data_IF_904139243956
#
_entry.id   IF_904139243956
#
_cell.length_a   1.000
_cell.length_b   1.000
_cell.length_c   1.000
_cell.angle_alpha   90.00
_cell.angle_beta   90.00
_cell.angle_gamma   90.00
#
_symmetry.space_group_name_H-M   'P 1'
#
loop_
_entity.id
_entity.type
_entity.pdbx_description
1 polymer ?
#
# COMPACT_ATOMS: atom_id res chain seq x y z
N UNK A 1 26.01 0.33 -18.25
CA UNK A 1 25.62 0.98 -18.85
C UNK A 1 24.20 1.25 -18.62
N UNK A 2 24.29 2.57 -18.69
CA UNK A 2 22.74 3.38 -17.80
C UNK A 2 22.24 3.71 -18.78
N UNK A 3 20.42 2.82 -18.78
CA UNK A 3 19.36 2.50 -19.82
C UNK A 3 18.99 4.35 -19.65
N UNK A 4 19.28 4.72 -21.03
CA UNK A 4 18.78 6.39 -21.39
C UNK A 4 17.36 6.01 -21.40
N UNK A 5 16.39 6.95 -20.20
CA UNK A 5 15.09 6.79 -20.24
C UNK A 5 14.41 7.41 -21.20
N UNK A 6 13.46 6.52 -21.78
CA UNK A 6 13.04 6.91 -22.92
C UNK A 6 12.37 7.80 -22.96
N UNK A 7 12.14 9.12 -22.32
CA UNK A 7 11.30 10.33 -22.59
C UNK A 7 12.38 11.59 -22.13
N UNK A 8 13.41 10.99 -22.08
CA UNK A 8 14.72 12.35 -21.93
C UNK A 8 14.95 13.06 -23.25
N UNK A 9 14.19 14.42 -23.08
CA UNK A 9 14.33 15.12 -23.77
C UNK A 9 13.08 15.15 -24.54
N UNK A 10 12.43 14.64 -24.11
CA UNK A 10 10.70 13.95 -25.20
C UNK A 10 10.24 15.73 -24.88
N UNK A 11 9.43 16.58 -25.87
CA UNK A 11 8.75 17.81 -25.80
C UNK A 11 7.30 17.66 -24.61
N UNK A 12 6.63 18.05 -24.26
CA UNK A 12 6.17 18.10 -22.60
C UNK A 12 6.69 17.12 -21.63
N UNK A 13 7.85 16.50 -21.43
CA UNK A 13 8.09 15.86 -20.17
C UNK A 13 9.09 17.00 -19.39
N UNK A 14 9.00 16.40 -18.62
CA UNK A 14 10.25 17.29 -17.32
C UNK A 14 11.16 16.34 -16.14
N UNK A 15 12.65 16.40 -16.09
CA UNK A 15 13.28 15.85 -15.69
C UNK A 15 13.04 15.92 -13.88
N UNK A 16 12.61 14.76 -13.12
CA UNK A 16 12.09 14.96 -11.42
C UNK A 16 13.32 14.00 -11.01
N UNK A 17 12.72 13.83 -9.82
CA UNK A 17 13.83 12.85 -8.41
C UNK A 17 13.31 11.42 -8.98
N UNK A 18 12.49 11.02 -9.55
CA UNK A 18 12.19 9.36 -10.13
C UNK A 18 12.07 9.53 -11.48
N UNK A 19 12.69 10.26 -11.86
CA UNK A 19 12.65 9.83 -13.90
C UNK A 19 12.06 10.84 -14.66
N UNK A 20 12.27 10.88 -15.79
CA UNK A 20 11.18 11.73 -16.40
C UNK A 20 9.83 11.62 -16.63
N UNK A 21 8.64 12.55 -16.09
CA UNK A 21 7.73 12.47 -16.53
C UNK A 21 6.43 14.01 -16.97
N UNK A 22 5.15 13.79 -17.17
CA UNK A 22 5.09 14.29 -18.06
C UNK A 22 4.78 16.26 -17.45
N UNK A 23 4.63 17.17 -17.83
CA UNK A 23 5.27 18.82 -17.05
C UNK A 23 4.11 18.72 -16.50
N UNK A 24 2.92 18.25 -16.73
CA UNK A 24 1.35 18.67 -16.21
C UNK A 24 1.26 17.65 -14.86
N UNK A 25 2.13 16.51 -14.61
CA UNK A 25 2.40 15.49 -13.23
C UNK A 25 3.30 16.51 -12.33
N UNK A 26 2.77 16.00 -11.05
CA UNK A 26 3.59 16.58 -10.13
C UNK A 26 4.62 15.19 -9.31
N UNK A 27 5.43 15.26 -8.64
CA UNK A 27 5.74 14.57 -7.60
C UNK A 27 5.37 14.69 -6.49
N UNK A 28 4.07 13.63 -5.70
CA UNK A 28 4.16 14.24 -4.32
C UNK A 28 4.60 12.70 -3.66
N UNK A 29 4.18 12.82 -2.47
CA UNK A 29 4.12 11.59 -1.62
C UNK A 29 2.88 10.82 -1.76
N UNK A 30 3.00 9.51 -1.22
CA UNK A 30 1.66 9.00 -1.12
C UNK A 30 0.78 9.76 -0.15
N UNK A 31 1.66 10.11 0.93
CA UNK A 31 0.77 10.17 2.46
C UNK A 31 0.10 11.68 1.70
N UNK A 32 0.99 12.62 1.21
CA UNK A 32 0.01 13.29 0.29
C UNK A 32 -1.75 13.56 -0.28
N UNK A 33 -1.92 12.00 -0.71
CA UNK A 33 -3.06 12.03 -1.38
C UNK A 33 -3.70 10.61 -0.71
N UNK A 34 -3.08 9.85 0.52
CA UNK A 34 -3.67 9.00 1.56
C UNK A 34 -4.68 9.66 2.52
N UNK A 35 -5.61 8.90 3.16
CA UNK A 35 -6.60 9.89 4.09
C UNK A 35 -5.93 9.89 5.25
N UNK A 36 -5.19 10.99 6.03
CA UNK A 36 -4.57 10.82 7.03
C UNK A 36 -3.07 9.91 7.24
N UNK A 37 -2.53 10.44 8.87
CA UNK A 37 -1.57 9.74 9.05
C UNK A 37 -1.67 8.05 8.64
N UNK A 38 -2.77 7.50 8.54
CA UNK A 38 -2.58 6.14 9.09
C UNK A 38 -4.10 5.78 7.39
N UNK A 39 -3.23 6.69 6.68
CA UNK A 39 -3.84 5.97 5.19
C UNK A 39 -3.65 5.15 4.53
N UNK A 40 -2.38 4.58 5.07
CA UNK A 40 -1.53 3.29 4.11
C UNK A 40 -0.68 3.30 5.36
N UNK A 41 -1.06 1.82 6.00
CA UNK A 41 -0.02 0.71 6.87
C UNK A 41 -0.20 -0.35 6.08
N UNK A 42 1.32 -0.67 5.97
CA UNK A 42 1.44 -1.69 5.29
C UNK A 42 1.58 -3.02 6.38
N UNK A 43 0.47 -2.91 7.38
CA UNK A 43 0.11 -3.80 8.47
C UNK A 43 0.59 -3.99 10.15
N UNK A 44 0.03 -4.25 10.85
CA UNK A 44 1.06 -5.01 12.03
C UNK A 44 2.46 -5.75 11.61
N UNK A 45 2.91 -5.33 12.44
CA UNK A 45 4.80 -6.05 12.08
C UNK A 45 4.70 -6.90 13.84
N UNK A 46 5.83 -8.17 13.41
CA UNK A 46 5.59 -8.57 14.30
C UNK A 46 4.86 -9.29 15.41
N UNK A 47 5.27 -9.30 16.61
CA UNK A 47 4.05 -9.83 17.60
C UNK A 47 3.14 -8.67 18.26
N UNK A 48 2.80 -7.92 16.86
CA UNK A 48 1.38 -7.10 16.98
C UNK A 48 -0.05 -7.74 17.35
N UNK A 49 -0.15 -8.78 16.45
CA UNK A 49 -0.97 -9.62 16.48
C UNK A 49 -0.84 -11.25 16.91
N UNK A 50 -1.85 -11.37 18.25
CA UNK A 50 -1.58 -12.67 18.89
C UNK A 50 -2.88 -13.88 18.61
N UNK A 51 -2.87 -15.23 18.74
CA UNK A 51 -3.75 -16.23 18.31
C UNK A 51 -4.97 -15.74 19.24
N UNK A 52 -4.68 -15.23 19.99
CA UNK A 52 -6.49 -14.60 20.87
C UNK A 52 -7.09 -13.22 20.55
N UNK A 53 -6.23 -12.37 19.38
CA UNK A 53 -6.96 -10.96 19.14
C UNK A 53 -7.44 -11.54 17.56
N UNK A 54 -7.36 -12.94 17.20
CA UNK A 54 -8.31 -13.27 16.30
C UNK A 54 -9.60 -13.35 16.43
N UNK A 55 -10.37 -13.11 16.09
CA UNK A 55 -12.44 -13.69 15.88
C UNK A 55 -12.54 -13.86 14.74
N UNK A 56 -14.23 -14.62 15.24
CA UNK A 56 -14.87 -15.40 14.20
C UNK A 56 -15.40 -14.08 12.77
N UNK A 57 -15.54 -12.73 12.97
CA UNK A 57 -16.33 -12.13 12.35
C UNK A 57 -15.90 -10.69 12.94
N UNK A 58 -14.86 -10.11 12.09
CA UNK A 58 -14.89 -8.59 12.23
C UNK A 58 -13.94 -8.33 11.40
N UNK A 59 -12.78 -7.36 11.36
CA UNK A 59 -12.34 -6.77 10.50
C UNK A 59 -10.97 -7.61 9.92
N UNK A 60 -10.78 -7.71 8.42
CA UNK A 60 -10.00 -8.53 7.63
C UNK A 60 -8.61 -8.10 7.93
N UNK A 61 -7.97 -9.36 8.15
CA UNK A 61 -6.22 -9.47 8.73
C UNK A 61 -5.97 -9.72 7.01
N UNK A 62 -5.38 -9.17 6.06
CA UNK A 62 -4.74 -9.18 4.84
C UNK A 62 -3.51 -9.48 4.28
N UNK A 63 -3.36 -11.16 4.61
CA UNK A 63 -1.48 -11.56 4.50
C UNK A 63 -1.21 -11.55 3.13
N UNK A 64 -0.24 -12.19 2.41
CA UNK A 64 0.64 -12.18 1.16
C UNK A 64 -0.12 -13.83 0.55
N UNK A 65 -0.43 -14.70 1.60
CA UNK A 65 -1.51 -16.14 1.48
C UNK A 65 -2.83 -15.39 0.51
N UNK A 66 -3.62 -14.44 1.11
CA UNK A 66 -4.45 -14.04 0.33
C UNK A 66 -4.75 -13.63 -0.92
N UNK A 67 -3.49 -12.98 -1.37
CA UNK A 67 -3.68 -12.62 -2.18
C UNK A 67 -3.32 -13.32 -3.47
N UNK A 68 -4.15 -13.29 -4.57
CA UNK A 68 -4.00 -14.22 -5.53
C UNK A 68 -4.54 -13.59 -6.99
N UNK A 69 -4.00 -13.90 -7.88
CA UNK A 69 -4.33 -13.68 -9.15
C UNK A 69 -4.59 -12.27 -9.66
N UNK A 70 -4.18 -11.14 -8.35
CA UNK A 70 -4.31 -9.38 -9.08
C UNK A 70 -5.65 -9.53 -7.23
N UNK A 71 -5.94 -10.09 -7.34
CA UNK A 71 -7.39 -9.92 -5.79
C UNK A 71 -7.12 -10.11 -4.79
N UNK A 72 -7.98 -10.20 -3.62
CA UNK A 72 -7.82 -10.51 -2.33
C UNK A 72 -9.07 -11.28 -2.58
N UNK A 73 -8.38 -13.05 -1.97
CA UNK A 73 -9.04 -14.22 -1.71
C UNK A 73 -9.56 -13.85 0.08
N UNK A 74 -10.80 -14.10 0.15
CA UNK A 74 -11.60 -13.12 1.29
C UNK A 74 -11.60 -14.97 2.06
N UNK A 75 -11.58 -16.61 1.49
CA UNK A 75 -11.92 -17.09 2.29
C UNK A 75 -11.07 -17.40 3.11
N UNK A 76 -11.57 -18.02 4.57
CA UNK A 76 -10.87 -18.39 5.46
C UNK A 76 -9.82 -17.04 6.03
N UNK A 77 -10.02 -15.92 5.73
CA UNK A 77 -9.03 -14.87 6.10
C UNK A 77 -9.32 -14.69 7.57
N UNK A 78 -8.15 -14.30 7.98
CA UNK A 78 -8.09 -13.98 9.94
C UNK A 78 -9.08 -12.78 9.74
N UNK A 79 -9.69 -12.26 11.12
CA UNK A 79 -10.17 -11.33 11.46
C UNK A 79 -10.09 -11.11 12.81
N UNK A 80 -10.09 -9.14 12.93
CA UNK A 80 -10.00 -9.36 14.39
C UNK A 80 -10.77 -8.36 14.64
N UNK A 81 -10.99 -7.75 15.99
CA UNK A 81 -12.19 -6.76 16.19
C UNK A 81 -11.87 -5.34 15.75
N UNK A 82 -12.89 -4.31 15.45
CA UNK A 82 -12.58 -3.10 14.99
C UNK A 82 -11.76 -2.28 15.85
N UNK A 83 -11.81 -2.54 17.82
CA UNK A 83 -11.16 -2.17 18.42
C UNK A 83 -9.61 -2.20 18.58
N UNK A 84 -9.22 -3.48 17.87
CA UNK A 84 -8.14 -4.32 17.50
C UNK A 84 -7.43 -3.55 16.34
N UNK A 85 -7.98 -3.53 15.33
CA UNK A 85 -7.37 -2.96 14.21
C UNK A 85 -7.52 -1.43 14.22
N UNK A 86 -7.97 -0.68 15.21
CA UNK A 86 -7.83 0.45 15.21
C UNK A 86 -6.69 1.21 15.80
N UNK A 87 -6.40 -0.01 16.67
CA UNK A 87 -5.37 -0.06 18.04
C UNK A 87 -3.44 -0.47 17.33
N UNK A 88 -3.49 -0.57 15.80
CA UNK A 88 -2.90 -1.21 14.97
C UNK A 88 -1.99 0.08 13.98
#
# INVERSE_FOLDING_TARGET
>A
MSAHDPNANRPGYKETKVGWIPEEWECGHLSDIADGVDGIKTGPFGSQLHQEDYVDSGVPVIMPLNMKGGKIDSSGIAQVTEEKADSL
#
